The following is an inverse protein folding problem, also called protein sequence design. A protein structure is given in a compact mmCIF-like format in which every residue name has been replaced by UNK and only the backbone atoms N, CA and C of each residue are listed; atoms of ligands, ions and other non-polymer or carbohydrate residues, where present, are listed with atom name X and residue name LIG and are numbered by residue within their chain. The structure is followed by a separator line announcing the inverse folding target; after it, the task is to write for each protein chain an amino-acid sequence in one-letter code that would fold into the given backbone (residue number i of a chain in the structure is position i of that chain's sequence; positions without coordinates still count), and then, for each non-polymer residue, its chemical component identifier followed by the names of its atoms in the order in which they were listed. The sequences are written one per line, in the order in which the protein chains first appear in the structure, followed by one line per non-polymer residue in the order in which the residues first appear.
data_IF_704817674324
#
_entry.id   IF_704817674324
#
_cell.length_a   1.000
_cell.length_b   1.000
_cell.length_c   1.000
_cell.angle_alpha   90.00
_cell.angle_beta   90.00
_cell.angle_gamma   90.00
#
_symmetry.space_group_name_H-M   'P 1'
#
loop_
_entity.id
_entity.type
_entity.pdbx_description
1 polymer ?
#
# COMPACT_ATOMS: atom_id res chain seq x y z
N UNK A 1 -8.12 -12.50 -10.81
CA UNK A 1 -7.35 -11.99 -9.69
C UNK A 1 -7.45 -12.20 -8.02
N UNK A 2 -6.48 -13.33 -7.54
CA UNK A 2 -7.29 -14.28 -6.39
C UNK A 2 -5.93 -13.15 -5.39
N UNK A 3 -6.51 -13.43 -4.06
CA UNK A 3 -5.43 -12.74 -3.17
C UNK A 3 -4.10 -13.53 -3.02
N UNK A 4 -4.23 -14.56 -3.38
CA UNK A 4 -3.06 -15.52 -3.17
C UNK A 4 -1.85 -14.84 -4.43
N UNK A 5 -2.68 -14.63 -4.88
CA UNK A 5 -2.16 -14.12 -6.36
C UNK A 5 -1.27 -12.50 -5.97
N UNK A 6 -1.59 -11.91 -5.70
CA UNK A 6 -1.24 -10.50 -5.08
C UNK A 6 0.40 -10.63 -3.69
N UNK A 7 -0.39 -12.14 -3.10
CA UNK A 7 0.37 -12.23 -1.72
C UNK A 7 1.70 -12.82 -2.52
N UNK A 8 1.66 -14.08 -3.19
CA UNK A 8 3.12 -14.83 -3.93
C UNK A 8 3.66 -13.06 -4.84
N UNK A 9 3.19 -12.32 -5.36
CA UNK A 9 4.16 -11.10 -5.98
C UNK A 9 4.16 -10.09 -4.81
N UNK A 10 3.82 -9.94 -4.03
CA UNK A 10 4.35 -9.35 -2.91
C UNK A 10 6.14 -10.52 -2.51
N UNK A 11 5.83 -11.63 -1.99
CA UNK A 11 6.84 -12.12 -1.60
C UNK A 11 8.21 -12.48 -2.25
N UNK A 12 7.80 -12.38 -4.00
CA UNK A 12 8.57 -12.15 -4.82
C UNK A 12 9.43 -10.82 -4.62
N UNK A 13 8.79 -9.98 -5.00
CA UNK A 13 9.44 -8.05 -4.46
C UNK A 13 9.91 -8.75 -3.33
N UNK A 14 9.96 -9.18 -2.05
CA UNK A 14 11.04 -9.42 -1.02
C UNK A 14 11.85 -9.81 -1.39
N UNK A 15 12.16 -11.33 -2.19
CA UNK A 15 12.89 -12.08 -2.38
C UNK A 15 14.03 -11.33 -2.88
N UNK A 16 13.60 -10.81 -4.11
CA UNK A 16 14.12 -9.80 -5.24
C UNK A 16 15.05 -8.88 -4.21
N UNK A 17 14.40 -8.22 -3.60
CA UNK A 17 15.06 -7.33 -2.38
C UNK A 17 16.27 -7.85 -1.52
N UNK A 18 16.09 -9.44 -1.44
CA UNK A 18 16.53 -9.56 -0.28
C UNK A 18 16.33 -9.33 1.42
N UNK A 19 15.03 -8.91 2.10
CA UNK A 19 14.45 -8.20 2.82
C UNK A 19 13.60 -9.33 3.55
N UNK A 20 14.10 -9.41 4.94
CA UNK A 20 13.50 -10.43 5.61
C UNK A 20 11.80 -10.03 5.67
N UNK A 21 11.03 -10.60 5.81
CA UNK A 21 9.75 -11.06 5.81
C UNK A 21 9.07 -12.39 6.97
N UNK A 22 7.82 -11.71 6.94
CA UNK A 22 7.03 -13.10 7.78
C UNK A 22 5.45 -13.00 6.98
N UNK A 23 5.03 -14.04 6.74
CA UNK A 23 3.71 -14.55 6.76
C UNK A 23 2.65 -14.85 7.76
N UNK A 24 1.25 -14.21 7.31
CA UNK A 24 0.23 -14.79 8.48
C UNK A 24 0.65 -14.44 9.75
N UNK A 25 0.90 -13.14 10.04
CA UNK A 25 1.65 -12.20 11.20
C UNK A 25 -0.16 -12.08 12.12
N UNK A 26 -0.02 -12.49 13.11
CA UNK A 26 -1.05 -11.85 14.22
C UNK A 26 0.07 -11.96 15.62
N UNK A 27 -0.63 -10.71 15.98
CA UNK A 27 -0.76 -9.99 17.54
C UNK A 27 -1.82 -9.76 18.08
N UNK A 28 -2.00 -9.73 19.20
CA UNK A 28 -2.87 -9.29 20.32
C UNK A 28 -3.98 -8.22 19.97
N UNK A 29 -3.83 -7.66 18.57
CA UNK A 29 -4.24 -6.08 18.15
C UNK A 29 -4.92 -6.05 17.20
N UNK A 30 -3.66 -6.61 15.97
CA UNK A 30 -3.72 -6.60 14.57
C UNK A 30 -3.26 -7.67 13.82
N UNK A 31 -3.67 -8.14 12.68
CA UNK A 31 -3.17 -9.31 11.65
C UNK A 31 -2.69 -8.71 10.63
N UNK A 32 -1.98 -9.36 9.97
CA UNK A 32 -1.22 -9.09 7.79
C UNK A 32 -1.32 -9.94 7.57
N UNK A 33 -1.22 -10.26 6.46
CA UNK A 33 -0.80 -11.09 5.71
C UNK A 33 0.64 -11.07 5.63
N UNK A 34 1.05 -10.19 5.27
CA UNK A 34 2.62 -10.11 5.29
C UNK A 34 3.52 -8.57 5.59
N UNK A 35 4.31 -9.10 6.84
CA UNK A 35 5.26 -8.34 7.60
C UNK A 35 6.33 -8.08 6.88
N UNK A 36 6.93 -6.88 6.41
CA UNK A 36 8.32 -7.06 6.12
C UNK A 36 9.14 -6.10 6.92
N UNK A 37 10.19 -6.36 7.42
CA UNK A 37 11.12 -5.80 8.06
C UNK A 37 12.45 -5.22 7.04
N UNK A 38 12.81 -4.05 7.16
CA UNK A 38 13.46 -3.12 6.35
C UNK A 38 14.18 -1.94 6.98
N UNK A 39 15.59 -2.22 7.40
CA UNK A 39 15.94 -1.50 8.64
C UNK A 39 15.15 -1.38 9.65
N UNK A 40 14.68 -0.21 10.17
CA UNK A 40 13.80 0.08 11.46
C UNK A 40 13.07 0.15 10.96
N UNK A 41 12.34 -0.21 9.73
CA UNK A 41 10.72 0.25 9.23
C UNK A 41 10.23 -1.60 8.84
N UNK A 42 8.97 -1.11 9.22
CA UNK A 42 7.96 -2.35 9.26
C UNK A 42 7.01 -1.99 8.29
N UNK A 43 6.29 -3.07 6.94
CA UNK A 43 4.90 -2.27 6.47
C UNK A 43 4.32 -3.73 7.06
N UNK A 44 3.12 -3.80 6.88
CA UNK A 44 2.30 -4.98 6.98
C UNK A 44 1.34 -4.92 6.16
N UNK A 45 1.10 -5.43 5.02
CA UNK A 45 0.37 -5.70 3.97
C UNK A 45 -0.66 -6.83 4.38
N UNK A 46 -1.88 -5.68 4.18
CA UNK A 46 -2.90 -7.12 4.36
C UNK A 46 -3.64 -6.93 2.75
N UNK A 47 -4.39 -8.01 2.11
CA UNK A 47 -4.90 -8.38 1.09
C UNK A 47 -6.42 -8.74 1.04
N UNK A 48 -7.20 -7.62 0.99
CA UNK A 48 -8.62 -8.34 1.07
C UNK A 48 -9.40 -7.66 -0.17
N UNK A 49 -10.78 -8.27 0.12
CA UNK A 49 -11.78 -7.58 -0.97
C UNK A 49 -13.03 -6.27 -0.16
N UNK A 50 -12.96 -6.31 1.47
CA UNK A 50 -13.70 -5.53 2.07
C UNK A 50 -12.96 -5.33 3.62
N UNK A 51 -11.94 -4.46 3.40
CA UNK A 51 -11.31 -3.91 4.50
C UNK A 51 -12.43 -3.88 6.03
N UNK A 52 -11.99 -4.11 7.18
CA UNK A 52 -12.61 -3.96 7.92
C UNK A 52 -11.93 -3.59 9.31
N UNK A 53 -12.50 -2.87 10.17
CA UNK A 53 -11.85 -2.21 11.38
C UNK A 53 -10.31 -1.69 10.98
N UNK A 54 -10.70 -0.48 10.01
CA UNK A 54 -9.20 -0.26 9.23
C UNK A 54 -8.73 1.21 10.22
N UNK A 55 -9.83 2.10 10.82
CA UNK A 55 -9.25 2.99 11.84
C UNK A 55 -8.34 2.35 12.55
N UNK A 56 -8.93 1.42 13.92
CA UNK A 56 -8.55 0.71 15.23
C UNK A 56 -7.05 0.37 14.51
N UNK A 57 -7.23 -0.50 13.61
CA UNK A 57 -5.90 -1.29 13.14
C UNK A 57 -4.64 -0.23 12.73
N UNK A 58 -5.12 0.64 11.81
CA UNK A 58 -4.41 1.65 11.51
C UNK A 58 -3.66 2.43 12.16
N UNK A 59 -4.77 2.78 13.39
CA UNK A 59 -4.00 3.52 14.79
C UNK A 59 -3.36 2.89 15.57
N UNK A 60 -3.66 1.64 15.50
CA UNK A 60 -2.67 0.63 16.99
C UNK A 60 -1.11 0.60 15.55
N UNK A 61 -1.39 0.16 14.71
CA UNK A 61 0.04 -0.21 13.95
C UNK A 61 0.52 0.97 13.65
N UNK A 62 0.03 2.13 13.82
CA UNK A 62 0.94 3.64 13.67
C UNK A 62 1.73 3.74 15.20
N UNK A 63 1.24 3.30 16.05
CA UNK A 63 1.48 3.84 17.66
C UNK A 63 2.35 2.69 18.09
N UNK A 64 2.57 1.30 16.96
CA UNK A 64 4.11 0.50 17.17
C UNK A 64 4.92 0.69 16.07
N UNK A 65 4.95 1.74 15.64
CA UNK A 65 5.74 2.24 14.53
C UNK A 65 6.21 1.23 12.87
N UNK A 66 4.82 0.49 13.25
CA UNK A 66 4.17 -0.36 11.58
C UNK A 66 3.41 0.45 10.21
N UNK A 67 3.86 0.38 9.86
CA UNK A 67 3.25 1.29 8.17
C UNK A 67 2.13 0.42 7.76
N UNK A 68 0.97 0.52 8.24
CA UNK A 68 0.34 -0.56 7.63
C UNK A 68 -0.60 -0.03 6.18
N UNK A 69 -0.72 -1.36 4.85
CA UNK A 69 -1.09 -1.20 3.73
C UNK A 69 -2.27 -1.82 2.99
N UNK A 70 -3.32 -1.65 2.95
CA UNK A 70 -4.08 -2.45 2.47
C UNK A 70 -4.14 -2.67 0.69
N UNK A 71 -3.73 -3.23 0.55
CA UNK A 71 -4.45 -3.78 -1.15
C UNK A 71 -5.72 -4.33 -1.44
N UNK A 72 -6.94 -3.21 -1.82
CA UNK A 72 -7.83 -4.26 -2.04
C UNK A 72 -8.33 -4.63 -3.16
N UNK A 73 -9.08 -6.01 -3.64
CA UNK A 73 -9.13 -6.57 -4.51
C UNK A 73 -10.65 -6.05 -5.16
N UNK A 74 -11.21 -6.50 -6.34
CA UNK A 74 -12.01 -5.78 -7.34
C UNK A 74 -13.27 -6.46 -6.54
N UNK A 75 -13.87 -5.61 -6.00
CA UNK A 75 -15.14 -6.11 -5.47
C UNK A 75 -16.86 -4.84 -4.80
N UNK A 76 -17.10 -5.35 -3.97
CA UNK A 76 -18.05 -4.12 -3.50
C UNK A 76 -17.82 -3.64 -2.35
N UNK A 77 -16.69 -2.66 -2.38
CA UNK A 77 -15.83 -1.85 -1.45
C UNK A 77 -16.75 -0.18 -1.86
N UNK A 78 -16.70 0.26 -0.85
CA UNK A 78 -16.81 1.59 -0.80
C UNK A 78 -16.49 2.86 -0.66
N UNK A 79 -15.56 2.83 -1.63
CA UNK A 79 -14.23 3.64 -1.91
C UNK A 79 -14.08 4.79 -1.07
N UNK A 80 -15.54 5.33 -1.23
CA UNK A 80 -14.98 7.32 -0.12
C UNK A 80 -14.87 7.31 1.12
N UNK A 81 -15.82 5.83 2.03
CA UNK A 81 -15.28 5.89 3.15
C UNK A 81 -13.85 4.89 4.07
N UNK A 82 -12.79 4.68 2.34
CA UNK A 82 -11.53 4.30 2.92
C UNK A 82 -10.48 5.35 2.13
N UNK A 83 -10.76 6.34 1.77
CA UNK A 83 -9.72 7.41 1.22
C UNK A 83 -8.76 7.93 2.59
N UNK A 84 -9.68 7.89 3.37
CA UNK A 84 -8.76 8.29 4.79
C UNK A 84 -7.52 7.11 5.49
N UNK A 85 -7.58 6.18 4.20
CA UNK A 85 -6.58 5.43 5.03
C UNK A 85 -5.74 4.95 3.68
N UNK A 86 -4.66 4.09 4.13
CA UNK A 86 -3.77 3.77 3.09
C UNK A 86 -4.36 2.50 2.46
N UNK A 87 -5.62 2.66 1.84
CA UNK A 87 -5.84 1.54 1.08
C UNK A 87 -6.31 1.67 -0.43
N UNK A 88 -5.52 0.77 -1.29
CA UNK A 88 -5.31 1.09 -2.09
C UNK A 88 -5.90 -0.24 -3.46
N UNK A 89 -6.97 0.44 -4.21
CA UNK A 89 -7.66 -0.85 -5.24
C UNK A 89 -6.80 -1.42 -6.48
N UNK A 90 -6.64 -2.33 -6.32
CA UNK A 90 -5.64 -3.21 -7.25
C UNK A 90 -6.50 -3.47 -8.68
N UNK A 91 -5.87 -3.69 -9.48
CA UNK A 91 -6.69 -3.66 -10.91
C UNK A 91 -5.56 -4.87 -11.71
N UNK A 92 -6.13 -5.94 -12.43
CA UNK A 92 -5.25 -6.74 -13.16
C UNK A 92 -5.46 -6.54 -14.62
N UNK A 93 -4.61 -5.41 -15.58
CA UNK A 93 -4.99 -5.20 -16.71
C UNK A 93 -3.36 -6.50 -17.82
N UNK A 94 -3.69 -5.89 -18.88
CA UNK A 94 -2.83 -5.81 -19.97
C UNK A 94 -1.17 -5.59 -19.62
N UNK A 95 -0.98 -4.74 -19.04
CA UNK A 95 0.57 -4.43 -18.16
C UNK A 95 0.68 -5.29 -17.15
N UNK A 96 -0.36 -6.19 -16.24
CA UNK A 96 0.21 -6.52 -15.23
C UNK A 96 -0.68 -6.34 -14.10
N UNK A 97 -0.44 -6.52 -12.77
CA UNK A 97 -1.18 -6.09 -11.50
C UNK A 97 -0.89 -4.65 -12.03
N UNK A 98 -1.55 -3.31 -11.63
CA UNK A 98 -1.88 -2.19 -11.24
C UNK A 98 -2.30 -1.84 -10.00
N UNK A 99 -1.49 -1.08 -8.98
CA UNK A 99 -2.24 -0.52 -7.65
C UNK A 99 -2.52 1.00 -7.76
N UNK A 100 -4.04 1.10 -7.61
CA UNK A 100 -4.48 2.96 -7.82
C UNK A 100 -4.04 3.60 -6.59
N UNK A 101 -3.32 4.79 -6.80
CA UNK A 101 -2.74 5.76 -6.38
C UNK A 101 -4.07 6.72 -5.66
N UNK A 102 -4.95 6.88 -6.42
CA UNK A 102 -5.73 7.77 -6.09
C UNK A 102 -7.35 6.96 -6.56
N UNK A 103 -8.06 7.57 -5.53
CA UNK A 103 -9.56 7.23 -5.44
C UNK A 103 -9.81 8.02 -6.26
N UNK A 104 -10.04 8.99 -7.28
CA UNK A 104 -10.69 10.35 -7.89
C UNK A 104 -10.74 9.50 -9.21
N UNK A 105 -11.62 9.51 -9.74
CA UNK A 105 -11.92 8.71 -11.29
C UNK A 105 -11.49 8.85 -12.37
N UNK A 106 -10.89 10.66 -12.45
CA UNK A 106 -10.47 11.11 -13.46
C UNK A 106 -9.71 11.44 -13.79
N UNK A 107 -8.46 10.63 -13.05
CA UNK A 107 -7.08 10.42 -13.07
C UNK A 107 -6.50 9.33 -12.13
N UNK A 108 -6.41 8.33 -13.31
CA UNK A 108 -5.95 6.82 -13.21
C UNK A 108 -4.67 7.39 -13.09
N UNK A 109 -4.30 7.45 -11.45
CA UNK A 109 -2.54 7.17 -11.27
C UNK A 109 -2.22 5.81 -10.67
N UNK A 110 -1.48 4.90 -11.83
CA UNK A 110 -1.53 3.92 -11.07
C UNK A 110 0.19 3.65 -11.06
N UNK A 111 0.65 2.37 -10.42
CA UNK A 111 2.00 1.66 -10.48
C UNK A 111 1.72 0.37 -10.38
N UNK A 112 2.83 -0.28 -11.30
CA UNK A 112 3.04 -1.64 -11.26
C UNK A 112 2.71 -2.04 -9.78
N UNK A 113 2.33 -2.99 -9.18
CA UNK A 113 2.37 -3.87 -8.19
C UNK A 113 3.54 -3.97 -7.39
N UNK A 114 4.60 -4.49 -8.17
CA UNK A 114 6.25 -4.68 -7.75
C UNK A 114 6.58 -3.03 -7.45
N UNK A 115 6.36 -2.15 -8.54
CA UNK A 115 7.22 -0.76 -8.01
C UNK A 115 6.45 0.07 -6.76
N UNK A 116 5.35 -0.35 -6.81
CA UNK A 116 4.40 -0.20 -5.34
C UNK A 116 5.23 -0.63 -3.94
N UNK A 117 4.93 -1.69 -4.31
CA UNK A 117 5.76 -2.71 -3.13
C UNK A 117 7.20 -2.53 -2.72
N UNK A 118 8.15 -2.68 -3.99
CA UNK A 118 9.43 -2.15 -3.56
C UNK A 118 9.38 -0.71 -3.04
N UNK A 119 9.02 0.26 -3.62
CA UNK A 119 8.95 1.57 -2.96
C UNK A 119 8.22 2.30 -1.87
N UNK A 120 7.22 1.22 -1.47
CA UNK A 120 7.01 1.57 0.06
C UNK A 120 8.05 0.36 1.16
N UNK A 121 8.43 -0.67 0.73
CA UNK A 121 9.43 -0.63 1.70
C UNK A 121 10.48 -0.21 1.98
N UNK A 122 10.65 0.45 0.82
CA UNK A 122 12.27 1.24 0.87
C UNK A 122 11.79 2.60 1.66
N UNK A 123 10.90 2.88 2.15
CA UNK A 123 10.22 4.23 2.04
C UNK A 123 10.55 5.31 1.07
N UNK A 124 10.21 4.88 0.11
CA UNK A 124 10.03 5.99 -1.17
C UNK A 124 8.53 6.62 -1.01
N UNK A 125 7.66 5.72 -0.85
CA UNK A 125 6.40 6.31 -0.76
C UNK A 125 6.28 6.00 0.45
N UNK A 126 5.39 6.74 1.16
CA UNK A 126 4.84 6.68 2.74
C UNK A 126 3.47 7.63 2.56
N UNK A 127 2.77 7.00 3.20
CA UNK A 127 1.08 7.31 3.44
C UNK A 127 1.15 8.75 4.30
N UNK A 128 0.23 9.64 4.11
CA UNK A 128 0.82 10.92 4.62
C UNK A 128 -0.81 11.26 5.15
N UNK A 129 -1.25 11.56 6.58
CA UNK A 129 -2.64 11.73 7.25
C UNK A 129 -2.92 12.85 6.58
N UNK A 130 -2.75 13.82 6.07
CA UNK A 130 -2.75 15.49 5.43
C UNK A 130 -3.98 15.20 4.32
N UNK A 131 -3.58 13.54 3.68
CA UNK A 131 -4.05 13.19 2.20
C UNK A 131 -3.65 13.89 1.10
N UNK A 132 -2.47 14.49 1.36
CA UNK A 132 -1.76 15.31 0.08
C UNK A 132 -0.28 14.74 -0.16
N UNK A 133 0.08 14.41 -1.67
CA UNK A 133 0.98 13.90 -2.33
C UNK A 133 2.09 14.59 -2.02
N UNK A 134 3.45 14.36 -1.65
CA UNK A 134 4.78 14.71 -1.06
C UNK A 134 5.59 13.80 -1.91
N UNK A 135 6.49 14.01 -2.86
CA UNK A 135 7.57 13.74 -3.30
C UNK A 135 8.76 13.55 -2.96
N UNK A 136 9.64 13.11 -2.42
CA UNK A 136 10.49 13.32 -2.53
C UNK A 136 11.78 12.64 -3.16
N UNK A 137 11.30 11.20 -3.88
CA UNK A 137 12.63 11.38 -4.88
C UNK A 137 11.93 11.66 -6.14
N UNK A 138 12.93 12.48 -6.68
CA UNK A 138 12.14 13.19 -7.93
C UNK A 138 12.09 12.42 -9.35
N UNK A 139 12.50 11.29 -9.04
CA UNK A 139 12.47 9.95 -10.17
C UNK A 139 10.82 9.86 -10.31
N UNK A 140 10.09 9.22 -9.00
CA UNK A 140 8.94 9.06 -8.74
C UNK A 140 8.32 10.39 -9.02
N UNK A 141 8.12 11.78 -9.26
CA UNK A 141 7.64 12.42 -9.18
C UNK A 141 7.15 12.55 -10.61
N UNK A 142 7.87 11.97 -12.04
CA UNK A 142 7.51 11.93 -13.20
C UNK A 142 6.84 11.26 -13.28
N UNK A 143 6.41 9.87 -12.68
CA UNK A 143 5.68 8.92 -12.71
C UNK A 143 4.16 9.36 -12.00
N UNK A 144 4.58 9.83 -10.48
CA UNK A 144 3.19 10.46 -9.65
C UNK A 144 2.80 11.75 -10.11
N UNK A 145 2.18 11.96 -11.10
CA UNK A 145 1.75 13.57 -10.94
C UNK A 145 0.66 13.82 -9.73
N UNK A 146 1.08 15.26 -9.16
CA UNK A 146 0.61 15.42 -8.02
C UNK A 146 -0.58 16.02 -8.19
N UNK A 147 -1.81 15.64 -7.59
CA UNK A 147 -2.96 15.95 -7.50
C UNK A 147 -3.59 16.41 -6.01
N UNK A 148 -4.62 17.19 -5.88
CA UNK A 148 -5.26 18.09 -5.33
C UNK A 148 -6.22 17.13 -4.55
N UNK A 149 -6.00 15.48 -4.46
CA UNK A 149 -7.12 14.93 -3.95
C UNK A 149 -6.88 13.82 -2.91
N UNK A 150 -7.56 13.23 -2.28
CA UNK A 150 -7.83 12.92 -1.24
C UNK A 150 -6.99 11.47 -0.67
N UNK A 151 -5.75 11.25 -1.49
CA UNK A 151 -5.46 10.54 -1.37
C UNK A 151 -3.55 11.21 -1.53
N UNK A 152 -2.74 10.83 0.06
CA UNK A 152 -1.62 11.72 -0.33
C UNK A 152 -0.63 11.03 0.24
N UNK A 153 0.29 10.83 -0.66
CA UNK A 153 1.36 9.62 -0.71
C UNK A 153 2.65 10.30 -0.53
N UNK A 154 3.50 10.71 0.53
CA UNK A 154 4.78 11.20 0.75
C UNK A 154 5.89 10.26 0.43
N UNK A 155 6.50 10.64 -0.76
CA UNK A 155 7.27 10.35 -1.17
C UNK A 155 9.01 10.96 -0.71
N UNK A 156 9.31 9.86 -0.18
CA UNK A 156 10.58 10.57 0.82
C UNK A 156 12.21 10.70 -0.19
N UNK A 157 12.73 11.39 -0.11
CA UNK A 157 14.04 11.69 -1.38
C UNK A 157 15.19 10.22 -0.17
#
# INVERSE_FOLDING_TARGET
MEKEDIIKNILSVCNDMGVSFHKKVKTDKWKADIVVDYQNYKVAFNVCKNPRNIEETYTTMRKERVCGCWLVLPGMYNRFSLSKYPCFPVEDNSEGVQIHLSQVWEEKKTLLLSDFVSSLIQGKIRYAETMKVKYVDVRFYKTLILQHYSLTLFISA
#
